data_IF_977778063477
#
_entry.id   IF_977778063477
#
_cell.length_a   1.000
_cell.length_b   1.000
_cell.length_c   1.000
_cell.angle_alpha   90.00
_cell.angle_beta   90.00
_cell.angle_gamma   90.00
#
_symmetry.space_group_name_H-M   'P 1'
#
loop_
_entity.id
_entity.type
_entity.pdbx_description
1 polymer ?
#
# COMPACT_ATOMS: atom_id res chain seq x y z
N UNK A 1 -7.36 0.26 20.51
CA UNK A 1 -6.93 0.99 19.18
C UNK A 1 -8.08 2.15 19.31
N UNK A 2 -8.10 3.25 19.31
CA UNK A 2 -8.26 4.69 19.22
C UNK A 2 -8.76 4.79 17.55
N UNK A 3 -7.56 4.96 16.99
CA UNK A 3 -7.72 4.87 15.69
C UNK A 3 -8.41 4.24 14.43
N UNK A 4 -8.49 2.89 14.98
CA UNK A 4 -9.74 1.97 14.06
C UNK A 4 -9.86 0.78 14.98
N UNK A 5 -11.13 0.22 14.45
CA UNK A 5 -11.32 -0.89 15.42
C UNK A 5 -10.95 -2.56 15.21
N UNK A 6 -9.86 -2.82 15.81
CA UNK A 6 -9.70 -4.63 15.76
C UNK A 6 -10.54 -5.37 15.01
N UNK A 7 -11.73 -5.42 15.29
CA UNK A 7 -12.38 -6.58 15.09
C UNK A 7 -12.56 -6.24 13.68
N UNK A 8 -13.06 -4.92 13.19
CA UNK A 8 -13.44 -4.50 12.33
C UNK A 8 -12.43 -4.48 10.87
N UNK A 9 -11.26 -4.79 11.30
CA UNK A 9 -9.87 -5.05 10.52
C UNK A 9 -9.58 -6.50 10.33
N UNK A 10 -10.26 -7.50 10.84
CA UNK A 10 -10.23 -8.44 11.11
C UNK A 10 -10.87 -9.27 10.34
N UNK A 11 -12.46 -8.54 10.48
CA UNK A 11 -13.69 -8.89 9.33
C UNK A 11 -13.33 -8.42 8.25
N UNK A 12 -12.90 -7.54 8.15
CA UNK A 12 -12.67 -7.28 6.24
C UNK A 12 -11.60 -8.34 6.04
N UNK A 13 -10.32 -8.17 6.55
CA UNK A 13 -8.99 -9.38 6.03
C UNK A 13 -9.74 -10.81 6.21
N UNK A 14 -10.62 -11.49 6.90
CA UNK A 14 -11.12 -12.47 6.59
C UNK A 14 -12.23 -12.31 5.38
N UNK A 15 -12.96 -11.54 5.39
CA UNK A 15 -14.17 -11.22 4.34
C UNK A 15 -13.70 -11.24 2.34
N UNK A 16 -11.70 -10.35 2.63
CA UNK A 16 -11.23 -10.47 1.46
C UNK A 16 -10.73 -11.80 1.32
N UNK A 17 -10.17 -12.71 2.62
CA UNK A 17 -9.77 -14.21 1.64
C UNK A 17 -10.97 -15.28 1.40
N UNK A 18 -12.24 -15.14 1.95
CA UNK A 18 -13.42 -15.33 2.33
C UNK A 18 -14.31 -15.56 0.91
N UNK A 19 -14.24 -14.67 0.37
CA UNK A 19 -15.64 -13.66 -0.49
C UNK A 19 -14.49 -12.96 -1.60
N UNK A 20 -14.07 -12.09 -1.80
CA UNK A 20 -13.46 -11.49 -2.73
C UNK A 20 -12.31 -12.56 -3.35
N UNK A 21 -11.13 -13.13 -3.17
CA UNK A 21 -10.80 -13.79 -3.53
C UNK A 21 -10.57 -14.89 -4.34
N UNK A 22 -12.04 -15.79 -3.81
CA UNK A 22 -13.29 -16.79 -4.47
C UNK A 22 -13.87 -16.01 -5.82
N UNK A 23 -14.21 -14.97 -5.50
CA UNK A 23 -14.60 -14.24 -6.81
C UNK A 23 -13.39 -13.87 -7.73
N UNK A 24 -12.32 -13.49 -7.51
CA UNK A 24 -11.04 -13.18 -8.69
C UNK A 24 -11.24 -14.76 -9.25
N UNK A 25 -10.68 -15.83 -8.20
CA UNK A 25 -10.23 -17.25 -8.91
C UNK A 25 -11.57 -17.67 -9.84
N UNK A 26 -12.28 -16.95 -9.15
CA UNK A 26 -14.09 -17.48 -10.21
C UNK A 26 -13.97 -16.68 -11.66
N UNK A 27 -13.66 -15.56 -11.65
CA UNK A 27 -13.12 -14.55 -12.82
C UNK A 27 -11.95 -15.19 -13.58
N UNK A 28 -11.12 -15.05 -13.41
CA UNK A 28 -9.52 -15.65 -13.79
C UNK A 28 -9.65 -16.94 -14.21
N UNK A 29 -10.58 -17.90 -13.75
CA UNK A 29 -11.24 -19.12 -14.55
C UNK A 29 -11.80 -19.01 -15.87
N UNK A 30 -13.23 -18.12 -15.77
CA UNK A 30 -13.85 -17.79 -16.38
C UNK A 30 -12.86 -17.40 -17.80
N UNK A 31 -12.13 -16.41 -17.44
CA UNK A 31 -11.05 -15.38 -18.66
C UNK A 31 -10.31 -16.48 -18.88
N UNK A 32 -10.17 -17.72 -18.33
CA UNK A 32 -9.09 -18.84 -18.61
C UNK A 32 -7.70 -18.21 -18.96
N UNK A 33 -7.32 -17.28 -17.90
CA UNK A 33 -6.04 -16.60 -18.11
C UNK A 33 -5.13 -17.80 -17.27
N UNK A 34 -3.74 -17.92 -18.20
CA UNK A 34 -2.42 -18.83 -18.13
C UNK A 34 -2.08 -18.74 -16.71
N UNK A 35 -1.43 -19.57 -15.82
CA UNK A 35 -1.18 -19.82 -14.38
C UNK A 35 -0.30 -18.28 -14.21
N UNK A 36 0.75 -18.67 -15.28
CA UNK A 36 2.11 -17.75 -14.84
C UNK A 36 1.40 -16.20 -14.68
N UNK A 37 0.31 -16.04 -16.02
CA UNK A 37 -0.18 -14.66 -15.88
C UNK A 37 -0.93 -14.20 -14.92
N UNK A 38 -1.66 -15.38 -13.91
CA UNK A 38 -2.79 -14.65 -12.90
C UNK A 38 -2.21 -14.00 -11.97
N UNK A 39 -3.18 -13.17 -11.06
CA UNK A 39 -2.61 -13.17 -9.53
C UNK A 39 -3.32 -13.62 -9.05
N UNK A 40 -2.11 -13.86 -8.23
CA UNK A 40 -1.12 -15.06 -6.86
C UNK A 40 -2.01 -14.47 -5.77
N UNK A 41 -2.69 -15.65 -5.54
CA UNK A 41 -2.83 -15.17 -3.62
C UNK A 41 -2.96 -16.31 -2.95
N UNK A 42 -2.98 -16.34 -1.34
CA UNK A 42 -2.92 -17.58 -0.81
C UNK A 42 -3.85 -18.16 -0.58
N UNK A 43 -3.92 -19.11 -0.85
CA UNK A 43 -5.20 -20.56 -0.27
C UNK A 43 -5.50 -19.89 1.05
N UNK A 44 -7.00 -19.85 1.21
CA UNK A 44 -7.92 -19.58 2.42
C UNK A 44 -8.13 -21.40 2.42
N UNK A 45 -8.54 -21.57 4.11
CA UNK A 45 -9.32 -22.84 4.06
C UNK A 45 -10.65 -22.71 4.82
N UNK A 46 -10.78 -23.82 4.98
CA UNK A 46 -12.84 -23.75 5.88
C UNK A 46 -12.16 -23.74 7.37
N UNK A 47 -13.35 -22.91 7.56
CA UNK A 47 -12.96 -22.54 8.80
C UNK A 47 -12.29 -20.88 9.15
N UNK A 48 -11.78 -20.14 8.11
CA UNK A 48 -12.09 -19.16 8.15
C UNK A 48 -13.24 -18.23 8.70
N UNK A 49 -13.34 -17.00 9.46
CA UNK A 49 -14.10 -16.41 10.09
C UNK A 49 -13.66 -15.13 10.69
N UNK A 50 -14.35 -14.12 11.05
CA UNK A 50 -13.98 -13.02 11.53
C UNK A 50 -13.06 -13.18 13.16
N UNK A 51 -13.20 -13.95 13.77
CA UNK A 51 -11.83 -14.63 14.82
C UNK A 51 -10.96 -15.29 14.33
N UNK A 52 -11.15 -15.84 13.18
CA UNK A 52 -9.73 -16.91 12.77
C UNK A 52 -9.62 -17.07 11.63
N UNK A 53 -8.54 -16.83 10.72
CA UNK A 53 -8.33 -16.74 8.91
C UNK A 53 -6.92 -17.79 9.27
N UNK A 54 -7.17 -19.18 8.16
CA UNK A 54 -6.73 -20.03 8.51
C UNK A 54 -5.95 -19.76 6.94
N UNK A 55 -5.16 -19.56 6.78
CA UNK A 55 -3.76 -19.73 5.04
C UNK A 55 -2.84 -20.54 4.60
N UNK A 56 -2.75 -20.93 3.57
CA UNK A 56 -2.03 -21.34 3.29
C UNK A 56 -0.43 -21.11 4.39
N UNK A 57 0.82 -22.28 4.40
CA UNK A 57 1.78 -22.15 4.83
C UNK A 57 2.64 -21.61 4.05
N UNK A 58 2.64 -20.51 3.17
CA UNK A 58 3.39 -20.05 2.11
C UNK A 58 5.22 -20.39 2.66
N UNK A 59 5.43 -19.80 3.63
CA UNK A 59 6.85 -20.55 4.62
C UNK A 59 7.42 -22.32 3.60
N UNK A 60 6.22 -22.88 3.89
CA UNK A 60 6.61 -24.02 3.57
C UNK A 60 6.93 -24.50 2.25
N UNK A 61 6.38 -23.48 1.04
CA UNK A 61 6.88 -23.26 -0.41
C UNK A 61 7.85 -22.50 -0.68
N UNK A 62 8.89 -21.84 0.33
CA UNK A 62 9.62 -21.04 0.27
C UNK A 62 9.64 -19.73 0.42
N UNK A 63 8.67 -19.35 -0.02
CA UNK A 63 8.17 -17.81 0.48
C UNK A 63 8.34 -17.68 1.47
N UNK A 64 9.40 -16.00 1.63
CA UNK A 64 9.96 -15.36 2.52
C UNK A 64 9.36 -13.85 2.95
N UNK A 65 9.74 -13.21 3.53
CA UNK A 65 9.26 -11.82 3.97
C UNK A 65 10.01 -10.86 3.64
N UNK A 66 10.12 -9.87 3.20
CA UNK A 66 11.68 -9.03 3.31
C UNK A 66 11.78 -8.23 4.54
N UNK A 67 12.94 -7.94 4.30
CA UNK A 67 13.22 -7.22 5.88
C UNK A 67 12.87 -5.91 5.47
N UNK A 68 11.62 -5.41 6.69
CA UNK A 68 11.08 -3.81 6.47
C UNK A 68 12.09 -2.65 6.70
N UNK A 69 12.82 -2.58 6.97
CA UNK A 69 14.25 -1.80 7.01
C UNK A 69 15.26 -1.59 5.89
N UNK A 70 14.83 -2.59 4.80
CA UNK A 70 15.84 -2.46 3.71
C UNK A 70 15.56 -1.95 2.11
N UNK A 71 16.40 -1.35 1.49
CA UNK A 71 15.95 -0.98 0.11
C UNK A 71 15.55 -2.53 -0.99
N UNK A 72 14.24 -2.33 -1.36
CA UNK A 72 14.15 -3.16 -1.98
C UNK A 72 14.90 -3.54 -3.55
N UNK A 73 15.09 -4.80 -3.84
CA UNK A 73 15.55 -4.93 -5.28
C UNK A 73 14.63 -4.30 -6.57
N UNK A 74 15.03 -4.24 -7.90
CA UNK A 74 14.32 -3.59 -9.08
C UNK A 74 13.47 -5.11 -9.30
N UNK A 75 14.25 -6.36 -9.21
CA UNK A 75 13.81 -7.42 -9.76
C UNK A 75 12.45 -7.62 -8.80
N UNK A 76 12.38 -7.60 -7.60
CA UNK A 76 11.53 -7.82 -6.96
C UNK A 76 10.19 -6.60 -6.75
N UNK A 77 10.68 -5.48 -6.60
CA UNK A 77 9.92 -4.49 -7.26
C UNK A 77 8.97 -4.26 -8.14
N UNK A 78 9.44 -4.93 -9.65
CA UNK A 78 8.70 -5.15 -10.73
C UNK A 78 7.65 -6.32 -10.37
N UNK A 79 7.93 -7.41 -9.81
CA UNK A 79 7.15 -8.68 -9.48
C UNK A 79 5.94 -7.65 -8.64
N UNK A 80 6.44 -7.27 -7.50
CA UNK A 80 5.09 -6.89 -6.58
C UNK A 80 4.25 -5.80 -7.35
N UNK A 81 5.02 -4.30 -8.26
CA UNK A 81 4.05 -3.88 -9.20
C UNK A 81 3.25 -3.73 -10.08
N UNK A 82 4.00 -5.68 -10.39
CA UNK A 82 3.15 -6.30 -11.79
C UNK A 82 1.96 -6.91 -10.96
N UNK A 83 2.13 -7.66 -9.62
CA UNK A 83 0.60 -8.29 -8.72
C UNK A 83 -0.11 -7.22 -8.02
N UNK A 84 0.05 -5.67 -8.39
CA UNK A 84 -0.39 -4.49 -7.76
C UNK A 84 -1.36 -3.87 -9.09
N UNK A 85 -0.79 -4.37 -9.97
CA UNK A 85 -1.59 -3.64 -10.88
C UNK A 85 -2.73 -4.88 -11.46
N UNK A 86 -2.25 -6.21 -11.38
CA UNK A 86 -3.31 -7.26 -11.22
C UNK A 86 -4.29 -6.87 -10.25
N UNK A 87 -4.12 -6.84 -9.62
CA UNK A 87 -5.08 -6.62 -8.46
C UNK A 87 -6.15 -5.55 -7.96
N UNK A 88 -5.93 -4.36 -9.11
CA UNK A 88 -6.78 -3.43 -8.77
C UNK A 88 -7.17 -3.65 -10.07
N UNK A 89 -6.77 -4.17 -11.34
CA UNK A 89 -7.48 -4.50 -12.73
C UNK A 89 -8.36 -5.74 -11.85
N UNK A 90 -8.48 -6.29 -11.56
CA UNK A 90 -9.74 -7.82 -10.74
C UNK A 90 -10.41 -6.43 -10.14
N UNK A 91 -10.23 -5.88 -9.57
CA UNK A 91 -10.93 -4.56 -8.67
C UNK A 91 -12.32 -4.11 -9.91
N UNK A 92 -11.77 -3.45 -11.24
CA UNK A 92 -12.73 -3.28 -12.13
C UNK A 92 -13.08 -4.22 -13.32
N UNK A 93 -12.69 -5.39 -13.33
CA UNK A 93 -13.16 -6.77 -13.71
C UNK A 93 -14.41 -6.84 -12.89
N UNK A 94 -14.35 -6.98 -11.73
CA UNK A 94 -15.52 -7.30 -10.62
C UNK A 94 -16.82 -6.04 -10.63
N UNK A 95 -16.28 -4.89 -11.15
CA UNK A 95 -17.22 -4.27 -11.09
C UNK A 95 -17.93 -3.88 -12.33
N UNK A 96 -17.44 -4.56 -13.31
CA UNK A 96 -17.74 -4.74 -14.88
C UNK A 96 -18.82 -6.06 -14.48
N UNK A 97 -18.38 -7.21 -14.12
CA UNK A 97 -19.29 -8.26 -14.20
C UNK A 97 -20.04 -8.71 -13.14
N UNK A 98 -19.69 -7.70 -11.87
CA UNK A 98 -20.68 -8.32 -10.64
C UNK A 98 -21.00 -6.77 -10.10
N UNK A 99 -21.68 -5.94 -10.61
CA UNK A 99 -21.49 -4.55 -10.46
C UNK A 99 -22.53 -4.18 -9.23
N UNK A 100 -23.76 -5.04 -9.27
CA UNK A 100 -24.31 -4.94 -7.57
C UNK A 100 -23.60 -5.70 -6.36
N UNK A 101 -23.09 -6.49 -6.33
CA UNK A 101 -21.86 -7.10 -5.67
C UNK A 101 -20.76 -5.56 -5.83
N UNK A 102 -20.29 -5.12 -6.56
CA UNK A 102 -19.26 -4.37 -6.24
C UNK A 102 -19.98 -2.73 -5.48
N UNK A 103 -21.33 -2.22 -5.94
CA UNK A 103 -21.41 -1.57 -5.41
C UNK A 103 -21.99 -1.72 -3.97
N UNK A 104 -22.56 -3.01 -3.54
CA UNK A 104 -23.18 -3.32 -2.23
C UNK A 104 -21.65 -3.45 -1.07
N UNK A 105 -20.60 -4.31 -1.78
CA UNK A 105 -19.96 -4.60 -1.15
C UNK A 105 -18.44 -4.08 -0.96
N UNK A 106 -18.08 -3.64 -2.47
CA UNK A 106 -16.74 -2.97 -1.90
C UNK A 106 -16.74 -1.41 -2.32
N UNK A 107 -17.57 -0.82 -3.02
CA UNK A 107 -17.58 0.61 -3.07
C UNK A 107 -18.12 1.92 -1.55
N UNK A 108 -19.08 0.46 -1.16
CA UNK A 108 -19.11 0.67 0.52
C UNK A 108 -17.99 0.83 1.29
N UNK A 109 -16.98 -0.25 1.23
CA UNK A 109 -15.95 -0.57 2.15
C UNK A 109 -14.75 0.68 2.07
N UNK A 110 -15.03 1.49 3.56
CA UNK A 110 -14.44 2.73 3.72
C UNK A 110 -12.76 2.56 4.46
N UNK A 111 -12.57 3.75 4.19
CA UNK A 111 -11.03 3.23 4.96
C UNK A 111 -10.49 2.77 6.84
N UNK A 112 -10.52 2.27 7.12
CA UNK A 112 -10.82 2.33 8.60
C UNK A 112 -10.21 2.97 9.61
N UNK A 113 -9.78 4.51 9.33
CA UNK A 113 -8.96 5.06 10.27
C UNK A 113 -10.18 5.96 10.83
N UNK A 114 -10.04 5.97 12.08
CA UNK A 114 -10.63 7.44 12.42
C UNK A 114 -9.71 8.55 12.48
N UNK A 115 -9.91 9.97 11.81
CA UNK A 115 -9.40 10.99 12.25
C UNK A 115 -9.85 11.94 13.31
N UNK A 116 -9.20 11.55 14.40
CA UNK A 116 -9.90 11.64 15.84
C UNK A 116 -8.59 12.65 16.48
N UNK A 117 -8.87 12.99 17.66
CA UNK A 117 -7.72 13.43 18.32
C UNK A 117 -6.91 12.72 18.76
N UNK A 118 -6.75 11.35 18.76
CA UNK A 118 -5.97 10.51 18.98
C UNK A 118 -4.84 10.26 17.33
N UNK A 119 -5.48 10.40 16.47
CA UNK A 119 -4.61 10.40 15.38
C UNK A 119 -4.40 11.58 14.76
N UNK A 120 -4.59 12.82 15.36
CA UNK A 120 -3.80 14.30 15.17
C UNK A 120 -2.81 14.56 16.46
N UNK A 121 -2.82 13.85 16.99
CA UNK A 121 -1.66 13.32 18.32
C UNK A 121 -0.87 12.46 18.29
N UNK A 122 -0.61 11.29 17.47
CA UNK A 122 0.34 10.41 16.71
C UNK A 122 0.74 11.11 15.35
N UNK A 123 -0.03 11.52 14.43
CA UNK A 123 0.51 12.26 13.82
C UNK A 123 1.58 13.60 13.81
N UNK A 124 0.95 14.24 14.74
CA UNK A 124 1.84 15.21 15.30
C UNK A 124 3.03 14.56 16.55
N UNK A 125 3.04 13.85 17.13
CA UNK A 125 4.07 13.59 17.45
C UNK A 125 5.04 12.63 16.50
N UNK A 126 4.81 12.04 15.33
CA UNK A 126 5.39 11.28 14.23
C UNK A 126 6.40 12.43 13.51
N UNK A 127 5.64 13.67 13.54
CA UNK A 127 5.79 14.77 12.40
C UNK A 127 6.85 15.48 13.54
N UNK A 128 6.89 15.88 14.57
CA UNK A 128 8.36 16.60 15.73
C UNK A 128 9.37 15.15 15.43
N UNK A 129 9.37 14.31 15.85
CA UNK A 129 9.66 12.94 15.73
C UNK A 129 11.16 13.57 14.08
N UNK A 130 10.09 13.25 12.90
CA UNK A 130 10.77 13.16 11.39
C UNK A 130 11.14 14.28 11.13
N UNK A 131 10.82 15.62 10.98
CA UNK A 131 11.38 16.95 11.35
C UNK A 131 12.62 17.04 11.79
N UNK A 132 13.11 16.24 13.33
CA UNK A 132 13.69 16.57 13.75
C UNK A 132 15.43 15.64 13.38
N UNK A 133 15.19 15.00 12.55
CA UNK A 133 16.07 14.02 11.38
C UNK A 133 16.78 15.38 10.46
N UNK A 134 16.11 16.01 10.48
CA UNK A 134 16.76 16.94 9.18
C UNK A 134 17.24 18.56 9.54
N UNK A 135 18.70 18.61 8.47
CA UNK A 135 19.44 19.49 9.37
C UNK A 135 18.48 21.18 9.75
N UNK A 136 19.13 22.07 10.64
CA UNK A 136 18.33 23.39 10.92
C UNK A 136 18.08 23.81 10.07
N UNK A 137 18.41 24.05 8.79
CA UNK A 137 18.20 25.55 7.68
C UNK A 137 16.94 24.74 7.16
N UNK A 138 17.45 23.40 6.76
CA UNK A 138 16.29 22.61 6.28
C UNK A 138 14.94 23.16 6.67
N UNK A 139 14.89 21.70 7.95
CA UNK A 139 13.72 22.01 8.74
C UNK A 139 13.10 23.19 8.78
N UNK A 140 13.68 24.45 8.96
CA UNK A 140 13.08 26.02 8.69
C UNK A 140 12.93 26.25 7.46
N UNK A 141 13.34 25.76 6.79
CA UNK A 141 12.48 26.05 5.11
C UNK A 141 11.32 25.25 4.82
N UNK A 142 11.45 23.94 4.89
CA UNK A 142 10.49 23.02 5.00
C UNK A 142 9.01 22.79 5.39
N UNK A 143 9.50 22.96 6.59
CA UNK A 143 8.94 22.50 8.26
C UNK A 143 7.35 22.41 7.79
N UNK A 144 6.50 23.97 7.97
CA UNK A 144 5.46 24.25 7.47
C UNK A 144 4.77 23.69 6.34
N UNK A 145 5.12 23.17 5.34
CA UNK A 145 4.63 22.92 4.31
C UNK A 145 4.66 21.71 4.27
N UNK A 146 5.36 20.47 4.95
CA UNK A 146 5.59 19.19 5.58
C UNK A 146 4.35 19.10 6.35
N UNK A 147 3.82 19.86 7.17
CA UNK A 147 2.90 19.54 7.99
C UNK A 147 1.50 19.99 7.57
N UNK A 148 1.42 20.68 6.71
CA UNK A 148 0.17 21.25 5.61
C UNK A 148 -0.01 20.10 4.95
N UNK A 149 1.11 19.43 4.30
CA UNK A 149 1.03 17.98 3.85
C UNK A 149 0.37 17.12 4.44
N UNK A 150 0.80 16.80 5.21
CA UNK A 150 0.58 15.96 6.53
C UNK A 150 -1.29 15.72 6.91
N UNK A 151 -0.92 16.84 6.83
CA UNK A 151 -2.39 17.64 7.40
C UNK A 151 -3.48 16.99 6.28
N UNK A 152 -3.15 17.34 4.64
CA UNK A 152 -4.16 16.59 4.36
C UNK A 152 -4.53 14.95 3.87
N UNK A 153 -3.85 14.26 4.69
CA UNK A 153 -3.55 12.69 4.46
C UNK A 153 -5.12 12.05 4.70
N UNK A 154 -6.02 12.77 5.73
CA UNK A 154 -7.41 12.59 5.61
C UNK A 154 -8.31 12.57 4.48
N UNK A 155 -7.84 13.91 3.64
CA UNK A 155 -8.64 14.38 2.34
C UNK A 155 -8.54 13.38 1.21
N UNK A 156 -7.19 12.77 1.35
CA UNK A 156 -6.71 11.67 -0.13
C UNK A 156 -7.45 10.32 0.34
N UNK A 157 -7.58 9.97 1.95
CA UNK A 157 -8.09 8.43 2.42
C UNK A 157 -9.53 8.54 2.38
N UNK A 158 -10.38 9.96 2.45
CA UNK A 158 -11.61 9.50 1.73
C UNK A 158 -12.43 10.22 0.60
N UNK A 159 -11.38 10.52 -0.35
CA UNK A 159 -11.53 10.92 -1.74
C UNK A 159 -11.29 9.51 -2.63
N UNK A 160 -13.13 9.67 -2.53
CA UNK A 160 -13.66 8.29 -4.13
C UNK A 160 -14.19 9.16 -4.62
N UNK A 161 -13.67 10.55 -5.57
CA UNK A 161 -14.42 11.41 -5.95
C UNK A 161 -13.96 10.78 -7.81
N UNK A 162 -13.04 10.38 -7.79
CA UNK A 162 -12.19 9.81 -8.98
C UNK A 162 -11.99 8.65 -8.87
N UNK A 163 -11.42 8.13 -10.07
CA UNK A 163 -11.28 6.42 -10.34
C UNK A 163 -10.54 5.71 -8.71
N UNK A 164 -11.51 4.63 -8.37
CA UNK A 164 -11.06 4.43 -7.66
C UNK A 164 -11.33 2.47 -7.73
N UNK A 165 -10.94 1.98 -6.75
CA UNK A 165 -10.90 0.30 -6.55
C UNK A 165 -10.55 0.05 -5.99
N UNK A 166 -10.99 -1.77 -5.17
CA UNK A 166 -10.30 -1.86 -3.75
C UNK A 166 -9.11 -2.52 -3.77
N UNK A 167 -8.26 -1.04 -3.37
CA UNK A 167 -7.33 -0.71 -2.56
C UNK A 167 -6.78 -1.54 -1.54
N UNK A 168 -5.66 -2.01 -1.30
CA UNK A 168 -4.64 -2.59 -0.52
C UNK A 168 -4.85 -2.01 0.96
N UNK A 169 -4.29 -0.43 0.77
CA UNK A 169 -4.25 -0.26 1.83
C UNK A 169 -2.98 0.10 2.90
N UNK A 170 -2.36 -1.38 2.99
CA UNK A 170 -0.71 -1.18 3.90
C UNK A 170 0.27 -2.07 3.01
N UNK A 171 -0.36 -1.69 1.42
CA UNK A 171 0.98 -2.41 0.34
C UNK A 171 2.11 -1.74 0.39
N UNK A 172 2.46 -2.35 1.47
CA UNK A 172 4.63 -2.50 1.61
C UNK A 172 5.07 -3.81 1.36
N UNK A 173 6.60 -3.92 0.86
CA UNK A 173 7.48 -4.60 0.46
C UNK A 173 7.30 -5.77 1.86
N UNK A 174 7.17 -5.96 3.28
CA UNK A 174 7.23 -6.87 4.07
C UNK A 174 5.45 -7.57 4.18
N UNK A 175 4.49 -6.90 3.53
CA UNK A 175 3.19 -7.70 3.08
C UNK A 175 3.13 -8.25 2.04
N UNK A 176 4.23 -8.74 1.40
CA UNK A 176 4.47 -8.91 0.36
C UNK A 176 5.62 -10.64 0.81
N UNK A 177 5.03 -11.45 0.44
CA UNK A 177 5.76 -12.65 0.42
C UNK A 177 6.54 -12.92 -0.46
N UNK A 178 7.92 -13.65 -0.94
CA UNK A 178 8.89 -13.36 -2.01
C UNK A 178 8.89 -15.00 -2.08
N UNK A 179 9.47 -15.61 -3.20
CA UNK A 179 10.00 -16.89 -3.36
C UNK A 179 10.85 -16.61 -4.35
N UNK A 180 12.22 -17.14 -4.06
CA UNK A 180 13.37 -16.95 -4.73
C UNK A 180 13.64 -18.47 -5.21
N UNK A 181 13.97 -18.50 -6.48
CA UNK A 181 14.83 -19.65 -7.30
C UNK A 181 15.67 -19.38 -8.04
N UNK A 182 17.16 -19.67 -7.87
CA UNK A 182 18.75 -19.28 -8.24
C UNK A 182 18.69 -18.05 -7.86
N UNK A 183 18.86 -17.42 -6.78
CA UNK A 183 18.82 -16.83 -6.16
C UNK A 183 18.22 -15.37 -7.12
N UNK A 184 17.31 -15.42 -7.62
CA UNK A 184 16.34 -14.68 -8.40
C UNK A 184 15.01 -15.13 -7.80
N UNK A 185 14.10 -13.46 -7.88
CA UNK A 185 12.84 -13.41 -6.95
C UNK A 185 12.15 -14.23 -8.31
N UNK A 186 11.10 -14.87 -8.46
CA UNK A 186 10.21 -15.69 -9.34
C UNK A 186 9.05 -15.45 -9.32
N UNK A 187 8.25 -15.23 -7.41
CA UNK A 187 6.79 -15.21 -7.26
C UNK A 187 6.97 -14.54 -6.21
N UNK A 188 5.72 -13.54 -6.03
CA UNK A 188 5.75 -12.99 -5.23
C UNK A 188 3.65 -13.04 -4.75
N UNK A 189 3.84 -13.37 -3.64
CA UNK A 189 2.43 -13.20 -2.84
C UNK A 189 2.04 -12.15 -1.86
N UNK A 190 1.19 -11.16 -2.17
CA UNK A 190 0.40 -10.24 -1.20
C UNK A 190 -0.36 -10.47 0.06
N UNK A 191 -0.11 -10.23 0.98
CA UNK A 191 -0.98 -10.56 2.53
C UNK A 191 -1.07 -9.43 3.27
N UNK A 192 -2.11 -9.81 4.30
CA UNK A 192 -2.34 -8.82 5.12
C UNK A 192 -3.25 -7.44 4.55
N UNK A 193 -5.07 -8.04 4.25
CA UNK A 193 -5.67 -6.99 3.82
C UNK A 193 -6.60 -6.04 4.98
N UNK A 194 -5.95 -5.96 6.17
CA UNK A 194 -6.35 -6.11 7.16
C UNK A 194 -7.36 -4.50 7.06
N UNK A 195 -6.46 -3.42 6.56
CA UNK A 195 -6.88 -1.84 5.82
C UNK A 195 -7.80 -1.53 4.17
N UNK A 196 -7.76 -3.09 3.99
CA UNK A 196 -8.42 -2.49 1.99
C UNK A 196 -9.30 -2.01 2.33
N UNK A 197 -9.56 -0.86 1.32
CA UNK A 197 -10.64 -0.03 1.41
C UNK A 197 -11.16 0.11 -0.29
N UNK A 198 -12.15 0.73 -0.62
CA UNK A 198 -12.75 1.04 -2.00
C UNK A 198 -12.22 2.76 -1.74
N UNK A 199 -11.13 3.08 -2.52
CA UNK A 199 -10.40 4.39 -2.64
C UNK A 199 -9.46 4.13 -3.89
N UNK A 200 -8.28 5.10 -3.86
CA UNK A 200 -7.19 5.78 -4.88
C UNK A 200 -6.74 4.67 -5.17
N UNK A 201 -6.34 3.63 -6.41
CA UNK A 201 -5.26 2.97 -6.41
C UNK A 201 -4.05 3.32 -6.73
N UNK A 202 -3.75 4.49 -6.92
CA UNK A 202 -2.40 4.89 -6.90
C UNK A 202 -1.50 5.42 -5.30
N UNK A 203 -2.70 5.33 -4.46
CA UNK A 203 -1.77 5.76 -3.21
C UNK A 203 -1.43 4.30 -2.68
N UNK A 204 -2.04 2.98 -3.19
CA UNK A 204 -0.81 1.95 -2.81
C UNK A 204 0.23 1.64 -3.25
N UNK A 205 0.41 2.25 -4.96
CA UNK A 205 1.38 2.37 -5.56
C UNK A 205 2.49 3.22 -5.13
N UNK A 206 2.21 4.25 -4.22
CA UNK A 206 2.86 5.03 -3.85
C UNK A 206 3.65 4.93 -2.41
N UNK A 207 2.44 4.31 -1.92
CA UNK A 207 2.88 3.52 -0.36
C UNK A 207 3.99 2.62 -0.79
N UNK A 208 3.69 1.33 -1.29
CA UNK A 208 5.02 0.77 -1.80
C UNK A 208 6.24 1.45 -1.86
N UNK A 209 6.31 2.27 -3.18
CA UNK A 209 7.65 2.53 -3.15
C UNK A 209 8.37 3.56 -2.11
N UNK A 210 7.73 4.67 -2.15
CA UNK A 210 7.95 5.57 -0.37
C UNK A 210 8.28 4.86 0.52
N UNK A 211 7.80 3.73 0.76
CA UNK A 211 8.25 2.54 2.24
C UNK A 211 9.09 2.00 1.67
N UNK A 212 9.12 1.16 0.87
CA UNK A 212 10.52 -0.04 0.02
C UNK A 212 11.86 0.40 -0.68
N UNK A 213 11.97 2.22 -0.84
CA UNK A 213 12.90 2.22 -1.44
C UNK A 213 13.74 3.82 -1.09
N UNK A 214 15.03 3.74 -1.64
CA UNK A 214 15.66 4.81 -1.27
C UNK A 214 15.70 5.94 -2.29
N UNK A 215 16.11 7.23 -2.38
CA UNK A 215 16.27 8.59 -3.14
C UNK A 215 17.15 7.36 -4.90
N UNK A 216 18.13 7.29 -4.23
CA UNK A 216 19.19 6.68 -5.81
C UNK A 216 18.06 5.68 -6.74
N UNK A 217 17.50 4.53 -6.02
CA UNK A 217 16.17 3.53 -6.51
C UNK A 217 15.03 4.46 -7.34
N UNK A 218 14.48 5.47 -6.53
CA UNK A 218 13.75 6.18 -7.36
C UNK A 218 13.98 7.21 -8.07
N UNK A 219 14.80 7.94 -8.11
CA UNK A 219 15.67 8.47 -9.11
C UNK A 219 15.86 7.78 -10.66
N UNK A 220 16.32 6.47 -10.54
CA UNK A 220 16.53 5.80 -11.47
C UNK A 220 15.13 4.83 -12.15
N UNK A 221 14.36 5.12 -10.76
CA UNK A 221 13.69 3.93 -11.53
C UNK A 221 12.20 4.14 -11.31
N UNK A 222 11.44 5.12 -10.68
CA UNK A 222 10.22 5.13 -10.14
C UNK A 222 9.28 5.69 -11.08
N UNK A 223 9.70 6.15 -12.52
CA UNK A 223 9.32 6.88 -13.75
C UNK A 223 8.58 4.97 -14.56
N UNK A 224 9.74 4.18 -14.45
CA UNK A 224 9.87 2.91 -15.13
C UNK A 224 8.66 2.50 -14.54
N UNK A 225 8.73 2.21 -13.07
CA UNK A 225 8.08 1.34 -12.53
C UNK A 225 6.15 2.06 -12.00
N UNK A 226 6.38 2.92 -12.30
CA UNK A 226 4.67 4.09 -12.74
C UNK A 226 4.00 3.53 -13.83
N UNK A 227 4.73 3.25 -15.16
CA UNK A 227 4.83 3.01 -16.78
C UNK A 227 4.38 1.51 -16.49
N UNK A 228 5.06 0.62 -15.51
CA UNK A 228 5.11 -0.85 -15.43
C UNK A 228 3.89 -1.29 -14.98
N UNK A 229 3.65 -0.19 -13.93
CA UNK A 229 1.83 -0.54 -12.96
C UNK A 229 0.70 -0.10 -14.30
N UNK A 230 1.26 0.70 -15.08
CA UNK A 230 -0.24 1.00 -15.67
C UNK A 230 -0.29 -0.16 -16.81
N UNK A 231 0.86 -0.51 -16.80
CA UNK A 231 1.08 -1.12 -18.27
C UNK A 231 0.79 -2.70 -18.01
N UNK A 232 0.79 -3.10 -16.65
CA UNK A 232 0.43 -4.61 -15.82
C UNK A 232 -1.19 -4.62 -16.26
N UNK A 233 -1.22 -3.23 -15.39
CA UNK A 233 -3.16 -3.43 -15.34
C UNK A 233 -3.59 -3.39 -16.53
N UNK A 234 -3.36 -2.89 -17.80
CA UNK A 234 -3.93 -2.92 -19.27
C UNK A 234 -3.69 -4.41 -19.83
N UNK A 235 -2.51 -5.03 -19.57
CA UNK A 235 -2.37 -6.59 -19.99
C UNK A 235 -2.94 -7.14 -18.96
N UNK A 236 -3.54 -6.94 -17.95
CA UNK A 236 -4.09 -7.97 -17.35
C UNK A 236 -5.84 -7.60 -17.77
N UNK A 237 -6.19 -6.59 -17.97
CA UNK A 237 -7.57 -6.25 -18.82
C UNK A 237 -7.75 -7.16 -20.06
N UNK A 238 -6.88 -6.57 -20.75
CA UNK A 238 -7.22 -7.35 -21.73
C UNK A 238 -7.52 -8.94 -22.17
N UNK A 239 -7.12 -9.42 -20.84
CA UNK A 239 -7.79 -11.06 -20.82
C UNK A 239 -9.68 -11.21 -20.44
N UNK A 240 -9.79 -10.21 -19.85
CA UNK A 240 -11.19 -9.88 -19.65
C UNK A 240 -12.14 -8.74 -20.68
N UNK A 241 -11.30 -8.70 -21.88
CA UNK A 241 -11.29 -7.97 -22.58
C UNK A 241 -12.29 -6.21 -22.51
N UNK A 242 -11.55 -5.86 -21.00
CA UNK A 242 -11.77 -4.57 -21.15
C UNK A 242 -10.59 -3.73 -21.40
N UNK A 243 -10.92 -2.43 -22.25
CA UNK A 243 -9.97 -1.68 -22.93
C UNK A 243 -9.84 -0.59 -21.44
N UNK A 244 -8.73 -0.55 -20.78
CA UNK A 244 -7.63 0.16 -20.00
C UNK A 244 -7.92 2.11 -19.81
N UNK A 245 -8.30 2.26 -21.10
CA UNK A 245 -8.42 3.48 -21.45
C UNK A 245 -10.26 3.80 -21.38
N UNK A 246 -10.99 3.06 -20.83
CA UNK A 246 -12.54 3.05 -20.29
C UNK A 246 -12.61 3.13 -18.81
N UNK A 247 -11.97 2.77 -18.36
CA UNK A 247 -11.55 2.68 -16.71
C UNK A 247 -11.00 3.32 -16.29
N UNK A 248 -9.70 3.39 -16.23
CA UNK A 248 -8.83 4.21 -16.10
C UNK A 248 -7.83 4.88 -17.07
N UNK A 249 -8.12 5.86 -17.66
CA UNK A 249 -7.17 6.31 -18.97
C UNK A 249 -6.11 7.07 -18.42
N UNK A 250 -5.35 6.89 -19.93
CA UNK A 250 -3.33 7.21 -19.53
C UNK A 250 -3.82 8.76 -19.00
N UNK A 251 -4.30 9.31 -19.44
CA UNK A 251 -4.17 10.80 -19.26
C UNK A 251 -4.54 11.52 -17.74
N UNK A 252 -5.76 10.81 -17.42
CA UNK A 252 -6.46 10.40 -15.52
C UNK A 252 -5.04 10.18 -15.10
N UNK A 253 -4.56 9.02 -15.17
CA UNK A 253 -3.73 8.42 -14.41
C UNK A 253 -2.35 9.16 -14.10
N UNK A 254 -1.87 9.54 -15.49
CA UNK A 254 -0.55 10.52 -15.32
C UNK A 254 -0.81 11.94 -14.31
N UNK A 255 -2.59 12.67 -14.17
CA UNK A 255 -2.88 13.89 -13.84
C UNK A 255 -3.12 13.43 -12.28
N UNK A 256 -3.87 11.82 -11.53
CA UNK A 256 -3.27 11.19 -10.50
C UNK A 256 -2.63 11.23 -9.20
N UNK A 257 -1.93 10.29 -10.08
CA UNK A 257 -0.36 10.38 -10.26
C UNK A 257 0.38 11.45 -9.54
N UNK A 258 0.89 12.43 -10.31
CA UNK A 258 1.32 14.11 -10.19
C UNK A 258 0.47 14.99 -8.85
N UNK A 259 -0.87 14.86 -9.05
CA UNK A 259 -1.85 14.92 -7.51
C UNK A 259 -1.47 14.34 -6.33
N UNK A 260 -1.42 13.10 -6.61
CA UNK A 260 -1.29 11.72 -5.05
C UNK A 260 0.15 12.29 -4.62
N UNK A 261 1.21 12.41 -5.23
CA UNK A 261 2.87 12.20 -5.57
C UNK A 261 3.18 12.45 -3.98
N UNK A 262 2.43 13.44 -3.24
CA UNK A 262 3.05 13.71 -1.85
C UNK A 262 2.11 12.97 -0.75
N UNK A 263 1.69 11.87 -1.15
CA UNK A 263 1.40 10.95 -0.31
C UNK A 263 2.46 10.26 0.31
N UNK A 264 3.23 9.81 -0.60
CA UNK A 264 4.69 9.57 -0.31
C UNK A 264 5.45 10.36 0.77
N UNK A 265 5.05 11.27 0.39
CA UNK A 265 5.80 12.50 1.97
C UNK A 265 5.11 12.36 3.00
N UNK A 266 3.58 12.29 3.13
CA UNK A 266 2.85 11.95 4.42
C UNK A 266 2.80 10.84 5.04
N UNK A 267 2.98 9.73 4.57
CA UNK A 267 3.31 8.14 5.24
C UNK A 267 4.52 8.31 5.46
N UNK A 268 5.88 8.71 5.22
CA UNK A 268 6.84 8.90 5.35
C UNK A 268 7.29 10.08 6.42
N UNK A 269 6.48 10.83 6.74
CA UNK A 269 6.25 11.60 8.14
C UNK A 269 6.06 10.82 9.26
N UNK A 270 4.50 10.49 8.85
CA UNK A 270 3.92 9.44 10.42
C UNK A 270 4.24 7.87 10.78
N UNK A 271 4.13 7.16 9.39
CA UNK A 271 4.02 6.32 10.00
C UNK A 271 6.05 4.83 9.41
N UNK A 272 6.53 5.82 8.30
CA UNK A 272 7.97 5.01 8.35
C UNK A 272 8.73 5.00 9.36
N UNK A 273 8.58 6.46 10.15
CA UNK A 273 9.51 6.06 11.98
C UNK A 273 9.36 4.61 12.65
N UNK A 274 7.47 4.25 12.77
CA UNK A 274 6.72 3.82 12.99
C UNK A 274 7.66 1.93 12.52
N UNK A 275 7.75 2.03 11.23
CA UNK A 275 8.38 0.79 10.69
C UNK A 275 9.50 0.38 10.88
N UNK A 276 10.41 1.69 11.08
CA UNK A 276 11.99 1.59 11.80
C UNK A 276 11.92 1.54 12.87
N UNK A 277 10.66 1.22 13.62
CA UNK A 277 11.30 0.59 15.44
C UNK A 277 11.98 -0.74 15.48
N UNK A 278 12.08 -0.54 16.56
CA UNK A 278 13.07 -1.87 17.00
C UNK A 278 12.15 -3.26 17.29
N UNK A 279 12.30 -4.24 17.12
CA UNK A 279 11.42 -5.40 17.35
C UNK A 279 11.01 -5.62 19.12
N UNK A 280 12.19 -4.81 20.00
CA UNK A 280 11.83 -4.77 21.11
C UNK A 280 11.40 -4.07 21.95
N UNK A 281 10.88 -2.84 21.11
CA UNK A 281 10.68 -1.25 21.55
C UNK A 281 9.38 -1.66 20.29
N UNK A 282 9.13 -2.36 20.21
CA UNK A 282 7.30 -2.33 19.24
C UNK A 282 6.17 -2.70 20.33
N UNK A 283 5.70 -1.39 20.00
CA UNK A 283 4.81 -0.58 21.02
C UNK A 283 3.05 -1.39 21.13
N UNK A 284 2.31 -1.96 21.96
CA UNK A 284 1.20 -2.48 22.25
C UNK A 284 0.65 -1.63 21.79
N UNK A 285 0.43 -1.12 20.71
CA UNK A 285 -0.71 -0.42 19.87
C UNK A 285 -2.12 -0.75 19.86
N UNK A 286 -2.81 -2.01 20.63
CA UNK A 286 -3.62 -2.48 21.12
C UNK A 286 -4.39 -1.78 22.04
N UNK A 287 -3.51 -1.87 23.54
CA UNK A 287 -3.82 -1.08 24.78
C UNK A 287 -3.42 0.18 24.65
N UNK A 288 -2.15 0.89 24.12
CA UNK A 288 -1.94 1.86 24.31
C UNK A 288 -1.91 3.01 23.40
N UNK A 289 -2.38 4.68 23.96
CA UNK A 289 -2.28 5.79 23.13
C UNK A 289 -1.27 6.38 22.11
N UNK A 290 -1.58 6.14 20.70
CA UNK A 290 -0.92 6.51 19.84
C UNK A 290 -0.24 7.94 19.78
N UNK A 291 -1.10 8.55 20.56
CA UNK A 291 -0.77 10.29 20.76
C UNK A 291 0.66 10.50 22.26
N UNK A 292 1.07 9.27 22.65
CA UNK A 292 1.89 8.71 23.54
C UNK A 292 3.09 8.05 23.41
N UNK A 293 2.76 7.63 22.26
CA UNK A 293 4.01 6.59 21.90
C UNK A 293 5.51 6.72 22.03
N UNK A 294 5.95 5.89 22.38
CA UNK A 294 7.68 6.18 22.29
C UNK A 294 8.38 5.24 22.41
N UNK A 295 9.50 5.02 20.96
CA UNK A 295 10.17 3.91 20.27
C UNK A 295 10.99 4.23 20.29
N UNK A 296 12.46 3.28 19.87
CA UNK A 296 13.76 3.70 19.27
C UNK A 296 13.61 3.33 17.62
N UNK A 297 13.60 4.37 17.14
CA UNK A 297 13.56 4.39 15.70
C UNK A 297 15.23 4.18 15.00
N UNK A 298 15.31 3.37 14.46
CA UNK A 298 16.85 2.66 13.88
C UNK A 298 17.27 3.75 12.97
N UNK A 299 18.53 4.13 12.82
CA UNK A 299 19.18 5.45 12.51
C UNK A 299 19.05 5.40 11.11
N UNK A 300 18.62 4.11 9.66
CA UNK A 300 18.35 4.67 8.78
C UNK A 300 17.46 5.09 8.20
N UNK A 301 16.28 5.33 9.38
CA UNK A 301 14.64 6.15 9.37
C UNK A 301 15.92 7.71 8.62
N UNK A 302 16.81 7.91 9.14
CA UNK A 302 16.92 9.43 9.24
C UNK A 302 17.65 9.64 8.16
N UNK A 303 18.20 8.83 6.97
CA UNK A 303 18.82 8.72 5.88
C UNK A 303 17.59 8.58 4.80
N UNK A 304 16.88 7.80 5.14
CA UNK A 304 15.77 7.32 4.38
C UNK A 304 14.84 8.99 4.23
N UNK A 305 14.69 9.39 5.20
CA UNK A 305 13.89 10.54 5.53
C UNK A 305 14.39 11.61 4.97
N UNK A 306 15.79 11.86 5.26
CA UNK A 306 16.49 13.20 4.11
C UNK A 306 16.32 12.74 2.50
N UNK A 307 16.62 11.78 1.98
CA UNK A 307 16.36 11.48 0.75
C UNK A 307 15.64 11.98 -0.05
N UNK A 308 13.70 11.37 0.87
CA UNK A 308 12.50 12.16 0.62
C UNK A 308 12.59 13.39 0.57
N UNK A 309 12.64 14.00 1.59
CA UNK A 309 12.89 15.50 1.80
C UNK A 309 13.08 16.02 0.58
N UNK A 310 14.60 15.77 0.25
CA UNK A 310 15.02 16.12 -1.21
C UNK A 310 14.66 15.90 -2.31
N UNK A 311 14.15 14.71 -3.14
CA UNK A 311 13.29 14.34 -3.89
C UNK A 311 11.69 15.29 -3.82
N UNK A 312 11.22 15.49 -3.02
CA UNK A 312 10.00 16.27 -2.93
C UNK A 312 10.59 17.91 -2.85
N UNK A 313 11.76 18.31 -2.76
CA UNK A 313 12.53 19.24 -2.95
C UNK A 313 13.04 19.56 -4.42
N UNK A 314 13.41 18.80 -5.22
CA UNK A 314 13.95 18.59 -6.70
C UNK A 314 12.44 19.01 -7.46
N UNK A 315 11.61 17.48 -6.68
CA UNK A 315 10.07 17.94 -7.74
C UNK A 315 8.92 19.09 -7.62
N UNK A 316 9.86 19.80 -6.65
CA UNK A 316 8.84 21.32 -6.77
C UNK A 316 7.42 21.09 -5.95
N UNK A 317 7.51 20.02 -4.55
CA UNK A 317 6.29 19.97 -3.74
C UNK A 317 6.92 20.35 -2.64
N UNK A 318 8.08 21.00 -1.97
CA UNK A 318 8.63 21.76 -0.80
C UNK A 318 9.12 22.54 -1.27
#
# INVERSE_FOLDING_TARGET
MKIYSVSNVFEREAYVYTDVFKIFDELQDKAKIPYDERFLMPKSYEGCNPKSIILEHLGKRGFKVYDRMETITLDYAKLCITQLGKFHALSFVLQAERPEYFIEKIATMKQPFKFEEDWHGFVKNMYNYSISCLEADVRNRVGEKILEKVGDYPKYMNDVSGVSTLCHGDFKHNNVMAKEIDQKVKEVITIDFQIAHYGCPILDFLYFIFNGTDKDFRKKYLAYLKDLYYDSMKKFLDFFGIDVEKVFKRVEFERVFKEKLDFGLMINVFYVPFLFAADEDSPDVANESLSTLSFKVDDRFKVRFRGIVDDFIEWGYL
#
